data_IF_631965997562
#
_entry.id   IF_631965997562
#
_cell.length_a   1.000
_cell.length_b   1.000
_cell.length_c   1.000
_cell.angle_alpha   90.00
_cell.angle_beta   90.00
_cell.angle_gamma   90.00
#
_symmetry.space_group_name_H-M   'P 1'
#
loop_
_entity.id
_entity.type
_entity.pdbx_description
1 polymer ?
#
# COMPACT_ATOMS: atom_id res chain seq x y z
N UNK A 1 10.97 -11.75 -3.08
CA UNK A 1 10.39 -10.33 -2.61
C UNK A 1 9.63 -10.11 -4.25
N UNK A 2 8.49 -9.56 -4.28
CA UNK A 2 7.42 -9.85 -5.61
C UNK A 2 7.08 -8.17 -5.78
N UNK A 3 6.89 -7.83 -7.08
CA UNK A 3 6.74 -6.26 -6.66
C UNK A 3 5.34 -6.09 -7.53
N UNK A 4 4.58 -5.43 -7.41
CA UNK A 4 3.19 -5.54 -8.48
C UNK A 4 3.11 -4.02 -8.68
N UNK A 5 3.31 -3.56 -9.91
CA UNK A 5 2.94 -2.39 -10.09
C UNK A 5 1.10 -2.07 -10.62
N UNK A 6 0.73 -0.97 -9.83
CA UNK A 6 -0.93 -0.46 -10.31
C UNK A 6 -0.82 0.28 -11.51
N UNK A 7 0.49 0.63 -12.44
CA UNK A 7 0.05 1.21 -13.09
C UNK A 7 -0.41 -0.07 -14.61
N UNK A 8 -0.90 0.53 -15.60
CA UNK A 8 -1.98 -0.12 -16.13
C UNK A 8 -2.71 -1.30 -15.87
N UNK A 9 -2.77 -1.66 -14.60
CA UNK A 9 -3.61 -2.74 -14.22
C UNK A 9 -5.20 -2.08 -13.73
N UNK A 10 -6.12 -3.02 -14.22
CA UNK A 10 -7.84 -2.72 -14.31
C UNK A 10 -8.22 -2.76 -12.67
N UNK A 11 -8.56 -1.51 -12.06
CA UNK A 11 -8.92 -1.96 -10.71
C UNK A 11 -10.62 -1.11 -10.70
N UNK A 12 -11.41 -1.80 -10.53
CA UNK A 12 -12.83 -1.17 -10.36
C UNK A 12 -12.92 -0.52 -8.72
N UNK A 13 -13.72 0.37 -8.77
CA UNK A 13 -14.15 0.75 -6.94
C UNK A 13 -14.78 -0.59 -6.50
N UNK A 14 -14.74 -0.54 -5.24
CA UNK A 14 -15.57 -1.37 -4.36
C UNK A 14 -17.01 -0.90 -4.35
N UNK A 15 -18.01 -1.89 -5.00
CA UNK A 15 -19.89 -1.08 -4.59
C UNK A 15 -20.21 -1.61 -3.49
N UNK A 16 -19.97 -2.31 -2.39
CA UNK A 16 -19.68 -2.22 -1.34
C UNK A 16 -20.65 -3.27 -1.05
N UNK A 17 -20.99 -4.61 -1.74
CA UNK A 17 -21.86 -5.85 -2.04
C UNK A 17 -21.50 -7.04 -0.84
N UNK A 18 -20.41 -6.63 -0.17
CA UNK A 18 -20.64 -8.13 0.94
C UNK A 18 -20.71 -9.02 0.67
N UNK A 19 -20.56 -9.43 -0.44
CA UNK A 19 -20.42 -10.75 -1.23
C UNK A 19 -19.26 -11.28 -0.80
N UNK A 20 -18.03 -10.97 -0.73
CA UNK A 20 -16.64 -10.86 -0.40
C UNK A 20 -16.52 -11.57 1.79
N UNK A 21 -17.62 -11.08 1.95
CA UNK A 21 -17.66 -11.56 3.13
C UNK A 21 -17.83 -12.92 3.44
N UNK A 22 -18.51 -13.03 2.81
CA UNK A 22 -18.71 -15.19 2.62
C UNK A 22 -18.03 -15.99 1.63
N UNK A 23 -17.85 -15.43 0.44
CA UNK A 23 -17.00 -16.55 -0.70
C UNK A 23 -15.71 -15.88 -0.21
N UNK A 24 -14.98 -15.15 0.27
CA UNK A 24 -13.70 -14.76 0.48
C UNK A 24 -12.90 -14.45 -1.05
N UNK A 25 -13.89 -13.78 -1.82
CA UNK A 25 -13.75 -13.89 -3.20
C UNK A 25 -14.50 -12.01 -3.72
N UNK A 26 -13.96 -11.51 -4.18
CA UNK A 26 -14.76 -9.76 -4.77
C UNK A 26 -15.21 -10.68 -5.98
N UNK A 27 -16.74 -9.70 -6.37
CA UNK A 27 -17.50 -10.55 -7.34
C UNK A 27 -16.82 -9.91 -9.02
N UNK A 28 -16.57 -8.71 -8.70
CA UNK A 28 -15.70 -7.93 -9.53
C UNK A 28 -14.47 -8.59 -10.07
N UNK A 29 -14.76 -9.14 -11.58
CA UNK A 29 -13.71 -9.77 -12.55
C UNK A 29 -12.38 -8.99 -13.17
N UNK A 30 -11.38 -8.46 -12.07
CA UNK A 30 -10.04 -7.13 -12.53
C UNK A 30 -9.29 -7.84 -11.97
N UNK A 31 -7.93 -6.55 -12.06
CA UNK A 31 -6.95 -7.51 -11.41
C UNK A 31 -6.57 -7.37 -10.34
N UNK A 32 -7.64 -6.47 -9.46
CA UNK A 32 -7.40 -6.76 -7.76
C UNK A 32 -7.98 -8.50 -7.22
N UNK A 33 -8.35 -9.23 -7.84
CA UNK A 33 -8.81 -10.10 -7.54
C UNK A 33 -7.38 -10.87 -6.99
N UNK A 34 -6.85 -10.93 -8.21
CA UNK A 34 -5.26 -11.53 -8.04
C UNK A 34 -4.33 -11.12 -7.18
N UNK A 35 -4.40 -9.33 -7.19
CA UNK A 35 -3.54 -8.69 -6.08
C UNK A 35 -3.94 -9.61 -4.91
N UNK A 36 -4.76 -9.44 -4.62
CA UNK A 36 -5.93 -10.00 -3.13
C UNK A 36 -5.30 -11.58 -2.79
N UNK A 37 -5.20 -12.12 -3.39
CA UNK A 37 -4.79 -13.82 -3.36
C UNK A 37 -2.61 -13.72 -2.91
N UNK A 38 -2.22 -12.68 -4.27
CA UNK A 38 -0.88 -12.49 -3.34
C UNK A 38 -0.96 -11.58 -2.39
N UNK A 39 -1.51 -10.42 -1.70
CA UNK A 39 -1.54 -9.67 -0.41
C UNK A 39 -1.46 -10.89 0.35
N UNK A 40 -2.71 -11.64 0.25
CA UNK A 40 -3.06 -12.92 1.34
C UNK A 40 -2.15 -13.72 1.67
N UNK A 41 -1.58 -13.72 0.78
CA UNK A 41 0.05 -15.33 1.18
C UNK A 41 1.11 -14.00 1.38
N UNK A 42 1.43 -13.16 1.15
CA UNK A 42 2.54 -12.47 1.68
C UNK A 42 2.75 -12.50 3.39
N UNK A 43 3.89 -12.10 3.84
CA UNK A 43 4.22 -12.67 5.01
C UNK A 43 4.54 -10.74 5.22
N UNK A 44 4.85 -9.94 4.72
CA UNK A 44 4.93 -9.06 4.60
C UNK A 44 4.43 -8.19 3.04
N UNK A 45 3.93 -6.53 3.59
CA UNK A 45 3.81 -6.10 2.87
C UNK A 45 4.12 -4.47 3.19
N UNK A 46 4.60 -4.22 1.62
CA UNK A 46 4.90 -2.48 1.16
C UNK A 46 4.26 -1.69 0.74
N UNK A 47 3.57 -0.95 1.13
CA UNK A 47 2.36 -0.18 -0.02
C UNK A 47 3.52 0.81 -0.54
N UNK A 48 3.85 0.96 -1.56
CA UNK A 48 4.42 2.27 -1.91
C UNK A 48 3.19 3.43 -3.22
N UNK A 49 3.09 4.95 -2.73
CA UNK A 49 2.09 5.28 -2.89
C UNK A 49 3.21 6.95 -2.78
N UNK A 50 2.81 7.75 -4.73
CA UNK A 50 2.95 8.98 -4.31
C UNK A 50 1.83 9.83 -3.19
N UNK A 51 2.09 10.83 -2.43
CA UNK A 51 1.61 11.21 -1.94
C UNK A 51 0.57 12.48 -2.90
N UNK A 52 -0.97 12.85 -2.99
CA UNK A 52 -1.51 13.54 -3.48
C UNK A 52 -2.10 14.42 -2.66
N UNK A 53 -2.42 15.60 -2.65
CA UNK A 53 -3.34 16.30 -1.78
C UNK A 53 -3.05 15.64 -0.18
N UNK A 54 -1.82 15.39 0.14
CA UNK A 54 -1.59 14.88 1.54
C UNK A 54 -2.00 13.57 1.42
N UNK A 55 -2.92 12.93 0.56
CA UNK A 55 -3.13 11.69 0.72
C UNK A 55 -2.55 10.44 0.04
N UNK A 56 -3.03 9.21 0.01
CA UNK A 56 -2.41 8.14 -0.83
C UNK A 56 -3.05 8.49 -2.10
N UNK A 57 -1.99 7.73 -3.80
CA UNK A 57 -2.90 7.69 -4.66
C UNK A 57 -4.37 7.09 -4.68
N UNK A 58 -5.06 7.78 -5.79
CA UNK A 58 -6.33 7.00 -5.62
C UNK A 58 -6.75 5.69 -5.99
N UNK A 59 -5.64 5.34 -6.86
CA UNK A 59 -5.20 3.78 -7.39
C UNK A 59 -4.94 2.83 -6.13
N UNK A 60 -3.80 3.63 -4.98
CA UNK A 60 -3.53 2.75 -4.02
C UNK A 60 -5.05 2.57 -3.39
N UNK A 61 -5.73 3.84 -2.75
CA UNK A 61 -7.18 3.72 -2.33
C UNK A 61 -8.09 2.71 -2.48
N UNK A 62 -8.20 2.85 -3.98
CA UNK A 62 -9.24 1.88 -4.72
C UNK A 62 -8.65 0.08 -4.72
N UNK A 63 -7.35 0.70 -4.55
CA UNK A 63 -6.63 -1.39 -3.90
C UNK A 63 -7.27 -1.99 -2.67
N UNK A 64 -6.86 -0.55 -1.70
CA UNK A 64 -6.96 -1.27 -0.56
C UNK A 64 -8.88 -1.39 0.04
N UNK A 65 -9.60 -0.80 -0.94
CA UNK A 65 -10.61 -0.95 -0.66
C UNK A 65 -11.33 -2.30 -1.09
N UNK A 66 -10.31 -2.94 -2.16
CA UNK A 66 -10.70 -3.83 -2.54
C UNK A 66 -9.71 -5.16 -2.37
N UNK A 67 -9.22 -5.18 -1.12
CA UNK A 67 -8.89 -6.14 -0.10
C UNK A 67 -9.86 -6.72 0.59
N UNK A 68 -10.79 -5.84 0.72
CA UNK A 68 -12.28 -6.43 1.95
C UNK A 68 -12.09 -8.02 1.96
N UNK A 69 -12.36 -8.24 0.39
CA UNK A 69 -12.04 -10.11 0.80
C UNK A 69 -11.10 -10.90 1.72
N UNK A 70 -10.01 -10.23 2.41
CA UNK A 70 -9.17 -10.80 3.21
C UNK A 70 -9.72 -10.44 4.71
N UNK A 71 -10.59 -9.85 5.08
CA UNK A 71 -11.12 -9.65 6.23
C UNK A 71 -11.37 -10.57 7.08
N UNK A 72 -12.52 -11.64 6.01
CA UNK A 72 -12.82 -13.09 6.78
C UNK A 72 -11.59 -14.01 6.42
N UNK A 73 -10.66 -13.53 6.06
CA UNK A 73 -9.84 -14.67 5.46
C UNK A 73 -8.74 -15.25 6.12
N UNK A 74 -8.08 -16.60 6.42
CA UNK A 74 -6.85 -16.75 7.19
C UNK A 74 -5.57 -15.72 6.21
N UNK A 75 -5.12 -14.54 6.30
CA UNK A 75 -4.13 -13.62 5.86
C UNK A 75 -2.43 -14.44 6.19
N UNK A 76 -1.62 -14.22 6.04
CA UNK A 76 -0.44 -14.95 6.23
C UNK A 76 0.25 -13.33 6.72
N UNK A 77 0.25 -12.33 6.11
CA UNK A 77 1.09 -11.01 6.61
C UNK A 77 0.52 -10.37 8.03
N UNK A 78 1.90 -10.38 8.59
CA UNK A 78 2.23 -9.28 10.00
C UNK A 78 2.70 -8.01 9.60
N UNK A 79 3.13 -7.97 9.07
CA UNK A 79 3.61 -6.03 9.21
C UNK A 79 3.49 -5.22 8.15
N UNK A 80 2.90 -4.36 8.30
CA UNK A 80 2.63 -3.81 6.50
C UNK A 80 3.58 -2.20 7.05
N UNK A 81 3.79 -1.74 5.76
CA UNK A 81 5.09 -0.91 5.92
C UNK A 81 4.15 0.25 4.57
N UNK A 82 5.14 1.49 4.77
CA UNK A 82 4.57 2.48 3.44
C UNK A 82 5.90 3.09 2.94
N UNK A 83 6.04 3.18 1.79
CA UNK A 83 6.85 3.76 1.17
C UNK A 83 5.92 4.71 0.50
N UNK A 84 6.62 6.27 0.64
CA UNK A 84 5.72 7.61 0.14
C UNK A 84 7.02 8.47 -0.47
N UNK A 85 6.18 9.34 -1.67
CA UNK A 85 7.33 10.20 -1.70
C UNK A 85 5.92 11.46 -2.29
N UNK A 86 6.44 12.77 -1.95
CA UNK A 86 5.49 14.11 -2.37
C UNK A 86 7.14 14.97 -3.32
N UNK A 87 5.95 16.62 -3.80
CA UNK A 87 6.94 17.23 -4.19
C UNK A 87 7.05 17.80 -2.87
N UNK A 88 6.21 18.22 -2.04
CA UNK A 88 6.46 18.40 -0.77
C UNK A 88 7.41 17.90 0.07
N UNK A 89 8.32 19.08 1.11
CA UNK A 89 9.46 18.16 1.70
C UNK A 89 9.52 18.24 3.25
N UNK A 90 8.23 18.43 3.63
CA UNK A 90 7.67 18.20 5.11
C UNK A 90 7.74 17.03 6.13
N UNK A 91 8.36 17.05 6.91
CA UNK A 91 7.91 15.46 7.47
C UNK A 91 6.67 14.84 8.21
N UNK A 92 5.97 16.17 7.97
CA UNK A 92 4.24 16.14 8.44
C UNK A 92 3.20 15.73 6.95
N UNK A 93 4.29 15.77 5.91
CA UNK A 93 3.46 16.03 4.46
C UNK A 93 2.47 14.29 3.89
N UNK A 94 3.28 13.18 4.35
CA UNK A 94 2.67 11.93 4.53
C UNK A 94 1.60 11.30 5.72
N UNK A 95 1.27 12.48 6.36
CA UNK A 95 0.64 11.68 8.19
C UNK A 95 -0.75 11.21 7.71
N UNK A 96 -1.36 12.15 6.51
CA UNK A 96 -2.84 11.88 6.98
C UNK A 96 -2.64 10.12 5.83
N UNK A 97 -1.83 10.32 4.60
CA UNK A 97 -1.92 8.61 3.63
C UNK A 97 -1.18 7.66 4.77
N UNK A 98 -0.97 7.84 5.91
CA UNK A 98 -0.08 7.11 6.62
C UNK A 98 -1.40 6.74 7.74
N UNK A 99 -1.90 7.88 8.49
CA UNK A 99 -3.40 7.54 9.11
C UNK A 99 -3.89 6.55 8.50
N UNK A 100 -4.49 6.91 7.32
CA UNK A 100 -5.50 5.92 6.22
C UNK A 100 -4.96 4.57 5.71
N UNK A 101 -4.03 4.37 6.42
CA UNK A 101 -3.71 3.24 6.01
C UNK A 101 -3.02 2.49 7.50
N UNK A 102 -3.01 3.32 8.46
CA UNK A 102 -3.05 2.61 9.93
C UNK A 102 -4.54 2.04 9.96
N UNK A 103 -5.38 2.69 9.56
CA UNK A 103 -7.21 2.52 9.61
C UNK A 103 -7.63 1.39 8.76
N UNK A 104 -6.48 0.92 7.65
CA UNK A 104 -6.96 0.02 6.93
C UNK A 104 -6.22 -1.51 8.00
N UNK A 105 -4.72 -1.15 8.40
CA UNK A 105 -4.38 -2.34 9.33
C UNK A 105 -4.87 -2.93 10.29
N UNK A 106 -5.66 -1.64 11.17
CA UNK A 106 -6.80 -1.85 12.21
C UNK A 106 -7.80 -2.67 12.04
N UNK A 107 -8.45 -3.30 10.23
CA UNK A 107 -9.26 -3.93 10.50
C UNK A 107 -8.37 -5.76 10.62
N UNK A 108 -7.13 -5.61 10.42
CA UNK A 108 -6.76 -6.96 10.81
C UNK A 108 -5.77 -7.37 12.15
N UNK A 109 -6.29 -8.06 12.74
CA UNK A 109 -5.80 -8.51 13.88
C UNK A 109 -4.45 -8.97 13.81
N UNK A 110 -4.21 -9.93 13.04
CA UNK A 110 -2.75 -10.49 12.65
C UNK A 110 -1.81 -9.32 12.64
N UNK A 111 -2.12 -7.95 12.43
CA UNK A 111 -0.73 -7.18 11.53
C UNK A 111 -0.85 -6.11 12.05
N UNK A 112 0.13 -5.64 12.06
CA UNK A 112 0.66 -3.96 12.43
C UNK A 112 1.67 -3.27 11.25
N UNK A 113 1.48 -1.79 11.66
CA UNK A 113 1.73 -0.87 10.87
C UNK A 113 2.72 -0.92 11.44
N UNK A 114 4.50 -1.50 10.60
CA UNK A 114 5.26 -1.80 11.80
C UNK A 114 6.65 -0.44 10.70
N UNK A 115 6.45 0.27 9.97
CA UNK A 115 7.17 1.64 9.73
C UNK A 115 6.92 2.37 8.66
N UNK A 116 7.12 3.17 8.43
CA UNK A 116 7.35 4.31 7.26
C UNK A 116 8.67 4.83 6.71
N UNK A 117 8.92 4.85 5.38
CA UNK A 117 9.81 5.81 4.96
C UNK A 117 9.16 6.80 3.92
N UNK A 118 9.62 8.60 3.68
CA UNK A 118 8.72 9.31 3.26
C UNK A 118 9.93 9.53 2.45
N UNK A 119 10.28 10.23 1.45
CA UNK A 119 11.04 11.07 0.62
C UNK A 119 10.41 11.96 -0.11
N UNK A 120 10.62 13.11 0.47
CA UNK A 120 9.97 14.11 -0.32
C UNK A 120 10.86 15.31 -1.10
N UNK A 121 10.32 16.06 -1.88
CA UNK A 121 11.01 17.18 -2.70
C UNK A 121 11.11 16.24 -4.42
N UNK A 122 9.98 15.45 -4.65
CA UNK A 122 10.65 15.07 -5.62
C UNK A 122 9.31 14.65 -6.66
N UNK A 123 9.20 15.41 -7.68
CA UNK A 123 8.32 15.94 -8.54
C UNK A 123 7.84 14.99 -9.53
N UNK A 124 9.07 14.50 -10.39
CA UNK A 124 9.43 14.05 -12.09
C UNK A 124 9.69 13.01 -11.53
N UNK A 125 9.17 11.80 -12.84
CA UNK A 125 10.25 10.89 -12.94
C UNK A 125 11.48 10.98 -12.59
N UNK A 126 12.25 10.27 -12.38
CA UNK A 126 13.88 9.86 -12.46
C UNK A 126 13.98 10.66 -11.55
N UNK A 127 13.97 11.46 -10.65
CA UNK A 127 14.67 12.52 -9.98
C UNK A 127 14.83 11.90 -8.40
N UNK A 128 14.54 11.08 -8.42
CA UNK A 128 14.68 10.26 -6.76
C UNK A 128 16.45 9.43 -7.16
N UNK A 129 16.27 9.18 -8.57
CA UNK A 129 18.20 8.77 -8.88
C UNK A 129 19.27 9.50 -8.33
N UNK A 130 18.74 11.08 -8.59
CA UNK A 130 19.91 12.16 -8.07
C UNK A 130 19.82 12.10 -6.94
N UNK A 131 19.25 11.84 -5.85
CA UNK A 131 19.24 11.93 -4.28
C UNK A 131 19.80 10.68 -3.92
N UNK A 132 20.91 10.58 -3.17
CA UNK A 132 21.60 9.54 -3.19
C UNK A 132 21.59 9.07 -1.65
N UNK A 133 21.56 10.41 -0.58
CA UNK A 133 21.10 9.73 0.92
C UNK A 133 19.79 9.43 1.03
N UNK A 134 18.78 9.79 0.78
CA UNK A 134 17.39 9.18 0.41
C UNK A 134 17.07 7.92 -0.27
N UNK A 135 18.12 7.75 -1.10
CA UNK A 135 18.51 6.25 -1.98
C UNK A 135 18.77 5.38 -0.97
N UNK A 136 20.34 5.72 -0.43
CA UNK A 136 20.70 4.88 0.78
C UNK A 136 19.88 4.82 1.93
N UNK A 137 18.87 5.62 2.79
CA UNK A 137 17.91 5.37 3.14
C UNK A 137 16.85 4.43 2.99
N UNK A 138 16.24 4.73 1.69
CA UNK A 138 15.03 3.99 1.40
C UNK A 138 16.08 2.02 1.14
N UNK A 139 17.14 2.51 0.94
CA UNK A 139 17.91 0.35 0.86
C UNK A 139 18.28 0.10 2.13
N UNK A 140 18.48 0.78 3.40
CA UNK A 140 19.00 0.18 4.61
C UNK A 140 17.20 0.19 5.28
N UNK A 141 16.57 0.90 5.13
CA UNK A 141 14.97 0.77 5.10
C UNK A 141 14.93 -1.18 4.52
N UNK A 142 14.87 -0.90 3.21
CA UNK A 142 14.33 -2.28 2.83
C UNK A 142 15.54 -3.24 3.35
N UNK A 143 16.18 -3.06 4.16
CA UNK A 143 17.06 -4.23 4.42
C UNK A 143 16.40 -4.39 6.06
N UNK A 144 15.99 -3.49 6.47
CA UNK A 144 15.62 -3.88 7.75
C UNK A 144 13.94 -4.60 7.88
N UNK A 145 13.51 -4.43 6.62
CA UNK A 145 11.99 -5.37 6.85
C UNK A 145 12.30 -6.43 6.48
N UNK A 146 11.98 -7.35 8.02
CA UNK A 146 11.67 -8.67 8.38
C UNK A 146 10.21 -9.04 8.69
#
# INVERSE_FOLDING_TARGET
MEHISLKGKELGFCIGCLACQKTQKCVLKDDAVWIAEKVKSADTLVFVTPIYYYEMSGQMKTLLDRMNPLYPSDYSFRKVYMLSTATEDEETTPEKALNGLQGWVDCFEKAELAGALFCGGISDPGEASGKKDEQIEAYEFGKSLE
#
